data_IF_796666367755
#
_entry.id   IF_796666367755
#
_cell.length_a   1.000
_cell.length_b   1.000
_cell.length_c   1.000
_cell.angle_alpha   90.00
_cell.angle_beta   90.00
_cell.angle_gamma   90.00
#
_symmetry.space_group_name_H-M   'P 1'
#
loop_
_entity.id
_entity.type
_entity.pdbx_description
1 polymer ?
#
# COMPACT_ATOMS: atom_id res chain seq x y z
N UNK A 1 -17.18 -7.13 12.14
CA UNK A 1 -16.70 -6.91 10.90
C UNK A 1 -15.71 -7.53 10.63
N UNK A 2 -14.90 -7.96 9.17
CA UNK A 2 -13.91 -8.34 8.80
C UNK A 2 -12.74 -7.63 9.79
N UNK A 3 -11.43 -8.27 9.51
CA UNK A 3 -10.43 -7.55 9.65
C UNK A 3 -9.66 -7.49 8.58
N UNK A 4 -9.07 -6.40 8.16
CA UNK A 4 -8.42 -5.83 6.70
C UNK A 4 -7.06 -5.76 6.74
N UNK A 5 -6.75 -6.89 5.58
CA UNK A 5 -4.95 -6.21 5.41
C UNK A 5 -5.05 -5.56 4.08
N UNK A 6 -5.01 -3.31 4.15
CA UNK A 6 -4.74 -3.06 2.62
C UNK A 6 -3.51 -3.15 2.13
N UNK A 7 -3.02 -3.87 1.48
CA UNK A 7 -1.74 -3.58 0.68
C UNK A 7 -1.91 -2.71 -0.38
N UNK A 8 -0.83 -1.37 -0.07
CA UNK A 8 -1.06 -0.49 -0.94
C UNK A 8 0.59 -0.64 -1.69
N UNK A 9 0.20 -0.74 -3.25
CA UNK A 9 1.37 -1.37 -4.25
C UNK A 9 1.47 -2.91 -4.30
N UNK A 10 0.08 -3.14 -4.74
CA UNK A 10 -0.41 -4.71 -4.71
C UNK A 10 0.54 -4.90 -6.04
N UNK A 11 1.47 -5.44 -6.41
CA UNK A 11 1.99 -5.64 -7.70
C UNK A 11 2.21 -7.38 -7.68
N UNK A 12 2.65 -8.13 -8.83
CA UNK A 12 3.03 -9.42 -8.73
C UNK A 12 4.02 -9.89 -8.10
N UNK A 13 4.74 -8.71 -7.20
CA UNK A 13 5.68 -8.86 -6.64
C UNK A 13 5.70 -9.18 -4.96
N UNK A 14 6.43 -8.35 -4.14
CA UNK A 14 5.92 -8.79 -2.56
C UNK A 14 4.51 -8.27 -2.53
N UNK A 15 3.93 -7.59 -3.06
CA UNK A 15 2.53 -6.73 -2.40
C UNK A 15 1.30 -7.99 -2.69
N UNK A 16 1.68 -8.51 -3.85
CA UNK A 16 0.66 -9.74 -4.02
C UNK A 16 1.15 -10.86 -3.33
N UNK A 17 1.95 -10.96 -3.08
CA UNK A 17 2.45 -12.22 -2.04
C UNK A 17 2.11 -12.00 -0.71
N UNK A 18 2.32 -10.95 -0.09
CA UNK A 18 1.50 -11.07 0.80
C UNK A 18 0.37 -10.60 0.95
N UNK A 19 -0.20 -9.90 0.26
CA UNK A 19 -2.06 -10.58 0.19
C UNK A 19 -2.26 -11.42 0.13
N UNK A 20 -1.37 -12.45 -0.70
CA UNK A 20 -2.21 -14.00 -0.95
C UNK A 20 -1.90 -14.71 0.86
N UNK A 21 -0.83 -14.21 1.41
CA UNK A 21 -0.05 -14.78 2.88
C UNK A 21 -1.50 -14.22 3.66
N UNK A 22 -1.64 -13.16 3.82
CA UNK A 22 -3.07 -12.50 4.99
C UNK A 22 -3.86 -12.84 4.43
N UNK A 23 -4.45 -13.10 3.35
CA UNK A 23 -5.75 -13.80 3.13
C UNK A 23 -5.91 -15.33 3.80
N UNK A 24 -4.76 -15.99 3.23
CA UNK A 24 -4.81 -17.46 3.93
C UNK A 24 -4.79 -17.24 5.56
N UNK A 25 -4.34 -16.36 6.21
CA UNK A 25 -4.63 -16.35 7.92
C UNK A 25 -5.97 -15.80 7.99
N UNK A 26 -6.68 -15.82 7.66
CA UNK A 26 -8.21 -15.03 7.76
C UNK A 26 -8.58 -13.37 7.62
N UNK A 27 -7.39 -13.12 7.05
CA UNK A 27 -7.93 -11.46 6.46
C UNK A 27 -8.47 -10.96 5.78
N UNK A 28 -9.74 -10.26 5.00
CA UNK A 28 -9.77 -9.43 4.01
C UNK A 28 -9.05 -8.91 3.67
N UNK A 29 -8.18 -9.34 2.30
CA UNK A 29 -7.21 -8.53 1.65
C UNK A 29 -7.81 -7.79 0.70
N UNK A 30 -7.17 -6.84 1.06
CA UNK A 30 -7.73 -5.50 0.08
C UNK A 30 -6.13 -4.79 -0.82
N UNK A 31 -6.72 -5.14 -2.00
CA UNK A 31 -5.36 -4.34 -2.63
C UNK A 31 -5.16 -3.65 -3.81
N UNK A 32 -4.69 -2.61 -3.17
CA UNK A 32 -4.40 -1.50 -4.37
C UNK A 32 -3.10 -0.85 -5.00
N UNK A 33 -3.25 -0.91 -6.37
CA UNK A 33 -2.13 -0.39 -6.97
C UNK A 33 -2.58 0.96 -8.32
N UNK A 34 -1.50 1.05 -8.65
CA UNK A 34 -1.78 2.69 -9.32
C UNK A 34 -2.32 1.97 -10.94
N UNK A 35 -1.71 1.68 -11.25
CA UNK A 35 -2.29 0.71 -12.88
C UNK A 35 -2.01 -0.54 -13.01
N UNK A 36 -2.46 -1.46 -14.48
CA UNK A 36 -2.53 -2.42 -14.28
C UNK A 36 -3.93 -3.25 -13.92
N UNK A 37 -4.90 -2.85 -14.28
CA UNK A 37 -6.58 -3.32 -13.53
C UNK A 37 -6.66 -4.82 -13.33
N UNK A 38 -6.01 -5.29 -14.57
CA UNK A 38 -5.93 -6.68 -15.70
C UNK A 38 -5.35 -7.67 -14.43
N UNK A 39 -4.06 -6.84 -13.46
CA UNK A 39 -2.69 -7.97 -12.81
C UNK A 39 -3.72 -7.48 -11.62
N UNK A 40 -4.52 -6.68 -11.02
CA UNK A 40 -5.18 -6.43 -9.82
C UNK A 40 -6.21 -7.40 -10.00
N UNK A 41 -7.11 -7.87 -10.78
CA UNK A 41 -7.85 -8.78 -10.65
C UNK A 41 -7.64 -10.26 -11.03
N UNK A 42 -6.77 -10.77 -11.66
CA UNK A 42 -6.12 -11.05 -11.38
C UNK A 42 -5.80 -11.87 -10.19
N UNK A 43 -4.76 -11.08 -9.00
CA UNK A 43 -4.50 -11.50 -8.07
C UNK A 43 -5.96 -11.67 -6.86
N UNK A 44 -6.88 -10.95 -7.43
CA UNK A 44 -8.00 -11.24 -6.47
C UNK A 44 -8.58 -12.38 -6.82
N UNK A 45 -8.78 -12.89 -7.84
CA UNK A 45 -8.89 -13.86 -8.39
C UNK A 45 -8.32 -15.26 -7.78
N UNK A 46 -6.96 -15.28 -7.93
CA UNK A 46 -6.00 -16.18 -7.36
C UNK A 46 -6.35 -16.03 -5.61
N UNK A 47 -6.61 -15.32 -5.48
CA UNK A 47 -6.85 -15.63 -3.80
C UNK A 47 -8.16 -15.83 -3.06
N UNK A 48 -9.27 -15.91 -4.06
CA UNK A 48 -10.90 -16.22 -3.62
C UNK A 48 -10.65 -17.59 -4.09
N UNK A 49 -10.20 -18.04 -5.53
CA UNK A 49 -10.10 -19.22 -5.76
C UNK A 49 -9.18 -20.14 -4.85
N UNK A 50 -8.64 -19.67 -4.03
CA UNK A 50 -7.74 -20.46 -2.69
C UNK A 50 -8.64 -20.27 -1.41
N UNK A 51 -10.02 -19.58 -1.56
CA UNK A 51 -10.88 -20.08 -0.10
C UNK A 51 -10.62 -18.58 0.48
N UNK A 52 -9.64 -17.60 -0.28
CA UNK A 52 -9.80 -16.63 0.71
C UNK A 52 -10.90 -15.45 0.70
N UNK A 53 -10.59 -14.10 1.16
CA UNK A 53 -11.39 -12.74 0.84
C UNK A 53 -10.75 -12.04 0.04
N UNK A 54 -11.19 -11.46 -1.00
CA UNK A 54 -10.37 -10.58 -1.43
C UNK A 54 -11.16 -9.38 -2.35
N UNK A 55 -11.04 -8.15 -2.07
CA UNK A 55 -11.18 -6.96 -3.64
C UNK A 55 -10.04 -5.98 -3.80
N UNK A 56 -10.48 -4.59 -4.24
CA UNK A 56 -9.22 -4.38 -4.60
C UNK A 56 -9.20 -2.79 -5.39
N UNK A 57 -8.77 -1.65 -5.79
CA UNK A 57 -9.12 -0.83 -6.91
C UNK A 57 -8.04 0.12 -6.77
N UNK A 58 -7.72 0.29 -8.14
CA UNK A 58 -6.50 1.29 -8.30
C UNK A 58 -6.90 2.46 -7.67
N UNK A 59 -5.46 2.83 -7.00
CA UNK A 59 -4.88 4.03 -6.30
C UNK A 59 -3.84 4.97 -6.66
N UNK A 60 -3.93 5.99 -7.36
CA UNK A 60 -2.77 7.02 -7.56
C UNK A 60 -2.94 7.62 -6.16
N UNK A 61 -1.62 7.31 -5.53
CA UNK A 61 -1.50 8.09 -3.90
C UNK A 61 -0.80 9.08 -3.64
N UNK A 62 -0.62 9.65 -5.31
CA UNK A 62 -0.23 11.08 -5.26
C UNK A 62 -1.67 12.36 -5.43
N UNK A 63 -2.99 11.91 -6.18
CA UNK A 63 -4.18 12.48 -6.07
C UNK A 63 -5.14 13.00 -4.42
N UNK A 64 -5.16 13.57 -4.34
CA UNK A 64 -5.66 14.72 -3.63
C UNK A 64 -6.60 13.61 -3.08
N UNK A 65 -7.55 13.32 -1.80
CA UNK A 65 -8.07 12.69 -0.87
C UNK A 65 -8.31 11.45 -1.05
N UNK A 66 -7.05 10.89 -2.46
CA UNK A 66 -7.30 9.34 -2.95
C UNK A 66 -7.02 8.10 -1.79
N UNK A 67 -6.10 8.68 -0.59
CA UNK A 67 -6.25 7.50 0.20
C UNK A 67 -7.18 7.56 1.22
N UNK A 68 -7.54 8.92 1.51
CA UNK A 68 -8.42 9.19 2.97
C UNK A 68 -9.83 8.41 2.10
N UNK A 69 -10.35 8.81 1.26
CA UNK A 69 -11.42 7.96 0.68
C UNK A 69 -11.32 6.76 0.64
N UNK A 70 -10.40 5.96 0.22
CA UNK A 70 -9.84 4.61 0.38
C UNK A 70 -10.37 3.98 1.82
N UNK A 71 -9.57 4.88 2.52
CA UNK A 71 -9.09 4.36 4.07
C UNK A 71 -10.98 4.47 4.41
N UNK A 72 -11.77 5.19 3.87
CA UNK A 72 -13.40 5.48 4.77
C UNK A 72 -13.93 4.80 4.32
N UNK A 73 -13.84 4.14 2.74
CA UNK A 73 -14.63 3.44 1.90
C UNK A 73 -14.14 1.83 2.53
N UNK A 74 -13.36 1.61 2.97
CA UNK A 74 -12.72 0.35 3.56
C UNK A 74 -13.55 -0.05 4.87
N UNK A 75 -12.94 1.04 5.68
CA UNK A 75 -13.56 0.94 7.66
C UNK A 75 -14.96 0.76 7.30
N UNK A 76 -15.89 1.36 6.53
CA UNK A 76 -17.14 1.49 6.19
C UNK A 76 -17.85 0.23 5.74
N UNK A 77 -17.14 0.18 4.40
CA UNK A 77 -17.86 -1.01 4.01
C UNK A 77 -17.42 -2.47 4.31
N UNK A 78 -16.41 -2.88 4.46
CA UNK A 78 -15.84 -4.34 4.96
C UNK A 78 -15.46 -4.40 5.79
N UNK A 79 -14.43 -3.85 6.80
CA UNK A 79 -14.21 -3.89 7.91
C UNK A 79 -12.99 -2.68 8.06
N UNK A 80 -12.63 -3.25 9.57
CA UNK A 80 -11.47 -2.50 10.24
C UNK A 80 -10.10 -2.89 9.99
N UNK A 81 -9.42 -1.91 9.02
CA UNK A 81 -7.84 -2.17 8.85
C UNK A 81 -6.98 -2.28 9.99
N UNK A 82 -6.90 -3.45 10.25
CA UNK A 82 -5.69 -4.24 11.06
C UNK A 82 -4.46 -4.19 11.14
N UNK A 83 -4.04 -4.46 9.46
CA UNK A 83 -2.60 -3.54 9.22
C UNK A 83 -2.60 -3.47 8.15
N UNK A 84 -1.75 -2.51 7.66
CA UNK A 84 -1.41 -1.86 6.54
C UNK A 84 -0.02 -2.47 5.76
N UNK A 85 -0.02 -2.55 4.26
CA UNK A 85 1.61 -2.85 4.33
C UNK A 85 1.34 -1.69 2.93
N UNK A 86 2.69 -0.88 3.34
CA UNK A 86 2.75 0.68 2.38
C UNK A 86 4.10 -0.07 1.62
N UNK A 87 3.85 -0.53 0.19
CA UNK A 87 4.75 -1.04 -0.48
C UNK A 87 5.01 -0.28 -1.80
N UNK A 88 4.55 0.83 -1.58
CA UNK A 88 5.10 2.05 -2.73
C UNK A 88 6.91 2.24 -2.76
N UNK A 89 7.50 1.80 -3.90
CA UNK A 89 8.81 2.11 -3.79
C UNK A 89 8.89 3.32 -5.18
N UNK A 90 9.51 4.11 -4.57
CA UNK A 90 9.81 5.66 -5.67
C UNK A 90 11.17 5.24 -5.79
N UNK A 91 11.38 3.98 -7.00
CA UNK A 91 12.61 3.97 -7.95
C UNK A 91 12.60 5.16 -8.96
N UNK A 92 13.17 6.31 -8.74
CA UNK A 92 13.13 7.05 -9.57
C UNK A 92 14.45 7.08 -10.52
N UNK A 93 15.36 5.79 -10.30
CA UNK A 93 16.27 5.06 -11.67
C UNK A 93 17.60 5.69 -10.39
N UNK A 94 18.51 4.77 -10.91
CA UNK A 94 19.96 5.11 -10.86
C UNK A 94 20.61 6.08 -11.22
N UNK A 95 20.50 7.34 -10.82
CA UNK A 95 21.04 8.46 -11.52
C UNK A 95 21.48 9.20 -10.10
N UNK A 96 22.87 9.94 -10.29
CA UNK A 96 24.03 11.02 -9.69
C UNK A 96 22.74 11.47 -9.05
N UNK A 97 23.12 12.53 -8.00
CA UNK A 97 22.54 13.83 -7.69
C UNK A 97 22.30 14.56 -8.29
N UNK A 98 23.63 14.90 -9.01
CA UNK A 98 23.36 15.91 -10.24
C UNK A 98 22.35 15.78 -11.42
N UNK A 99 22.17 14.68 -11.21
CA UNK A 99 21.25 14.44 -12.86
C UNK A 99 19.79 13.92 -12.48
N UNK A 100 19.45 14.30 -11.13
CA UNK A 100 18.41 14.18 -10.47
C UNK A 100 17.44 15.64 -10.49
N UNK A 101 16.70 15.02 -11.44
CA UNK A 101 15.37 16.39 -11.50
C UNK A 101 14.88 16.76 -10.14
N UNK A 102 14.78 18.13 -10.20
CA UNK A 102 13.54 18.47 -8.61
C UNK A 102 12.08 17.41 -9.12
N UNK A 103 11.28 17.65 -10.19
CA UNK A 103 10.54 16.95 -10.83
C UNK A 103 10.24 15.44 -10.24
N UNK A 104 11.68 14.94 -10.59
CA UNK A 104 11.62 13.63 -10.19
C UNK A 104 11.97 13.29 -8.47
N UNK A 105 12.58 14.05 -7.94
CA UNK A 105 12.70 13.62 -6.41
C UNK A 105 11.42 14.23 -5.62
N UNK A 106 10.50 15.53 -6.13
CA UNK A 106 9.35 15.71 -5.47
C UNK A 106 8.30 14.44 -5.97
N UNK A 107 8.45 14.05 -6.70
CA UNK A 107 7.47 13.05 -7.33
C UNK A 107 7.53 11.65 -6.51
N UNK A 108 8.84 11.37 -6.20
CA UNK A 108 9.10 10.39 -5.55
C UNK A 108 9.22 10.48 -4.09
N UNK A 109 9.22 11.58 -3.27
CA UNK A 109 8.75 11.83 -1.96
C UNK A 109 7.46 12.38 -2.05
N UNK A 110 6.48 12.31 -2.89
CA UNK A 110 4.87 12.29 -2.72
C UNK A 110 4.62 10.98 -2.42
N UNK A 111 5.06 10.22 -3.21
CA UNK A 111 4.27 9.14 -3.53
C UNK A 111 4.94 7.88 -2.12
N UNK A 112 6.05 7.95 -2.05
CA UNK A 112 6.43 7.10 -0.65
C UNK A 112 6.89 7.86 0.58
N UNK A 113 7.02 8.79 0.83
CA UNK A 113 6.79 9.62 2.18
C UNK A 113 5.78 10.20 2.74
N UNK A 114 5.08 11.46 1.69
CA UNK A 114 3.73 12.15 1.73
C UNK A 114 2.80 11.17 1.92
N UNK A 115 2.51 10.64 1.09
CA UNK A 115 1.45 9.55 0.84
C UNK A 115 1.23 8.22 1.77
N UNK A 116 2.55 8.17 2.29
CA UNK A 116 2.62 7.54 3.78
C UNK A 116 1.90 8.09 4.90
N UNK A 117 2.45 9.71 5.31
CA UNK A 117 2.09 10.38 6.10
C UNK A 117 0.38 10.70 5.80
N UNK A 118 -0.01 10.98 5.06
CA UNK A 118 -1.61 10.93 4.36
C UNK A 118 -2.20 9.87 5.04
N UNK A 119 -2.11 8.41 4.54
CA UNK A 119 -2.08 6.96 5.18
C UNK A 119 -2.39 7.48 6.67
N UNK A 120 -1.15 7.36 7.56
CA UNK A 120 -0.71 7.58 8.76
C UNK A 120 -1.79 8.60 9.70
N UNK A 121 -1.97 9.32 9.12
CA UNK A 121 -3.29 10.51 9.73
C UNK A 121 -4.27 10.18 9.56
N UNK A 122 -4.70 10.11 8.78
CA UNK A 122 -6.17 9.23 8.83
C UNK A 122 -6.65 8.07 9.25
N UNK A 123 -5.51 7.30 9.54
CA UNK A 123 -5.89 5.80 9.92
C UNK A 123 -5.48 5.61 11.23
N UNK A 124 -4.34 6.28 12.40
CA UNK A 124 -4.01 6.23 13.04
C UNK A 124 -4.83 6.47 14.20
N UNK A 125 -5.53 7.47 14.40
CA UNK A 125 -6.76 7.81 15.02
C UNK A 125 -7.91 6.60 15.63
N UNK A 126 -8.13 6.06 14.44
CA UNK A 126 -8.95 4.89 14.24
C UNK A 126 -8.23 3.66 15.19
N UNK A 127 -7.12 3.14 14.57
CA UNK A 127 -6.47 2.48 15.53
C UNK A 127 -6.21 2.54 16.73
N UNK A 128 -5.79 3.55 17.00
CA UNK A 128 -5.99 3.94 18.41
C UNK A 128 -6.93 3.56 18.88
N UNK A 129 -8.26 4.46 19.21
CA UNK A 129 -9.43 4.05 19.51
C UNK A 129 -9.87 3.00 19.84
N UNK A 130 -9.53 1.70 18.63
CA UNK A 130 -9.82 0.66 18.86
C UNK A 130 -8.26 -0.33 19.82
N UNK A 131 -7.42 0.21 19.81
CA UNK A 131 -6.04 0.08 20.68
C UNK A 131 -5.30 -1.16 19.85
N UNK A 132 -5.80 -1.27 18.45
CA UNK A 132 -5.04 -2.09 17.35
C UNK A 132 -4.96 -1.61 16.12
N UNK A 133 -3.80 -2.38 15.67
CA UNK A 133 -3.58 -1.91 14.41
C UNK A 133 -2.17 -1.92 14.12
N UNK A 134 -1.53 -2.37 12.86
CA UNK A 134 0.13 -2.15 12.42
C UNK A 134 -0.25 -1.63 10.81
N UNK A 135 1.16 -0.14 11.01
CA UNK A 135 1.78 0.02 9.47
C UNK A 135 3.22 -0.98 9.54
N UNK A 136 3.31 -1.17 8.27
CA UNK A 136 4.24 -1.82 8.07
C UNK A 136 4.67 -1.37 6.24
N UNK A 137 5.97 -0.81 6.50
CA UNK A 137 6.42 -0.17 5.18
C UNK A 137 7.52 -1.33 4.94
N UNK A 138 7.25 -0.95 3.35
CA UNK A 138 8.33 -2.00 2.80
C UNK A 138 9.70 -0.67 2.49
N UNK A 139 11.13 -1.13 2.80
CA UNK A 139 12.14 -0.59 2.71
C UNK A 139 13.09 -0.85 2.25
N UNK A 140 14.04 0.02 1.56
CA UNK A 140 15.41 -0.89 0.88
C UNK A 140 16.82 -0.41 2.08
N UNK A 141 17.68 -1.41 1.77
CA UNK A 141 19.26 -1.02 2.26
C UNK A 141 19.61 -0.02 1.89
N UNK A 142 19.25 0.58 0.96
CA UNK A 142 19.66 2.29 0.94
C UNK A 142 19.66 3.19 1.74
N UNK A 143 18.25 3.11 2.48
CA UNK A 143 17.86 3.87 3.72
C UNK A 143 19.10 3.78 4.68
N UNK A 144 19.89 2.85 4.99
CA UNK A 144 20.45 2.61 6.21
C UNK A 144 22.03 2.38 5.62
N UNK A 145 22.47 2.42 4.72
CA UNK A 145 23.38 2.62 3.72
C UNK A 145 23.41 3.50 2.65
N UNK A 146 25.09 3.77 2.62
CA UNK A 146 25.02 5.34 1.70
C UNK A 146 25.35 3.99 0.03
N UNK A 147 24.86 4.37 -1.30
CA UNK A 147 25.07 3.73 -2.44
C UNK A 147 25.75 5.09 -3.68
N UNK A 148 26.20 4.78 -4.21
CA UNK A 148 26.99 5.47 -5.13
C UNK A 148 26.15 6.07 -6.35
N UNK A 149 25.30 6.24 -6.34
CA UNK A 149 24.02 6.79 -7.29
C UNK A 149 22.63 6.82 -6.63
#
# INVERSE_FOLDING_TARGET
MEKVCLVIGAGAGIGGTVAKRFAKEGYYAYLARRTDEEGLNKLIKEITEAGGKASGSLLNVIEENSIEDLVNKIETDIGHIDTVIYNIGAQIGDRALAETSYKAFEMGWRMATFGLFRLAQVLTPKMKERQAGNIIVTSATSAVRGNKG
#
